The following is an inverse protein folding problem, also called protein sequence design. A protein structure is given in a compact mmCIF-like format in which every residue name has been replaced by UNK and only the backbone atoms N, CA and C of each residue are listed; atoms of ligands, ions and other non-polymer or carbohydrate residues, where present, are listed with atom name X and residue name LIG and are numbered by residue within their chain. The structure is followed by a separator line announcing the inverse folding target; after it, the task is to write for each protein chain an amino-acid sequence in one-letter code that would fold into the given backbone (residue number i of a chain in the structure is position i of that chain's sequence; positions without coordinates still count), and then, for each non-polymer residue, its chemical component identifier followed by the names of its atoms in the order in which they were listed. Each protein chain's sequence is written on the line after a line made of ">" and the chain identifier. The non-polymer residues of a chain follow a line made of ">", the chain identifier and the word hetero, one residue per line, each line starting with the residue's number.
data_IF_464979555078
#
_entry.id   IF_464979555078
#
_cell.length_a   1.000
_cell.length_b   1.000
_cell.length_c   1.000
_cell.angle_alpha   90.00
_cell.angle_beta   90.00
_cell.angle_gamma   90.00
#
_symmetry.space_group_name_H-M   'P 1'
#
loop_
_entity.id
_entity.type
_entity.pdbx_description
1 polymer ?
#
# COMPACT_ATOMS: atom_id res chain seq x y z
N UNK A 1 1.26 -17.01 -0.82
CA UNK A 1 0.57 -16.30 -0.78
C UNK A 1 -0.86 -16.42 -1.70
N UNK A 2 -1.25 -14.93 -1.38
CA UNK A 2 -2.36 -14.70 -0.98
C UNK A 2 -3.08 -13.37 -2.25
N UNK A 3 -4.29 -13.18 -2.95
CA UNK A 3 -4.65 -11.74 -3.40
C UNK A 3 -5.51 -11.52 -2.04
N UNK A 4 -5.50 -9.87 -1.64
CA UNK A 4 -6.54 -9.45 -0.37
C UNK A 4 -6.56 -8.15 -1.08
N UNK A 5 -7.63 -7.86 -1.15
CA UNK A 5 -8.99 -6.38 -1.25
C UNK A 5 -8.72 -5.28 0.00
N UNK A 6 -8.16 -4.27 0.10
CA UNK A 6 -8.34 -3.31 0.57
C UNK A 6 -8.56 -2.00 0.17
N UNK A 7 -8.55 -0.79 1.21
CA UNK A 7 -8.87 0.16 0.97
C UNK A 7 -7.84 1.29 2.16
N UNK A 8 -7.72 2.26 1.33
CA UNK A 8 -6.78 3.73 1.62
C UNK A 8 -7.28 4.60 1.68
N UNK A 9 -7.70 4.76 2.76
CA UNK A 9 -8.48 6.33 2.66
C UNK A 9 -10.17 6.26 2.00
N UNK A 10 -10.59 4.92 1.88
CA UNK A 10 -11.82 4.65 1.51
C UNK A 10 -11.40 3.59 0.03
N UNK A 11 -10.56 4.56 -0.67
CA UNK A 11 -10.37 3.95 -2.23
C UNK A 11 -9.64 2.17 -2.01
N UNK A 12 -10.50 1.67 -3.14
CA UNK A 12 -10.64 0.32 -3.02
C UNK A 12 -9.27 0.09 -4.13
N UNK A 13 -8.26 -0.85 -3.56
CA UNK A 13 -7.20 -1.72 -4.10
C UNK A 13 -6.73 -3.15 -3.62
N UNK A 14 -6.03 -3.99 -4.53
CA UNK A 14 -5.75 -5.01 -4.55
C UNK A 14 -4.33 -5.43 -4.61
N UNK A 15 -4.17 -6.36 -3.41
CA UNK A 15 -2.53 -6.85 -3.77
C UNK A 15 -2.63 -8.45 -3.77
N UNK A 16 -1.26 -8.78 -3.48
CA UNK A 16 -0.35 -9.84 -3.51
C UNK A 16 0.38 -9.97 -1.74
N UNK A 17 -0.44 -10.93 -1.07
CA UNK A 17 0.33 -10.84 0.14
C UNK A 17 1.07 -12.00 0.04
N UNK A 18 2.10 -12.14 0.91
CA UNK A 18 2.78 -13.62 1.56
C UNK A 18 2.68 -12.89 3.34
N UNK A 19 2.04 -13.86 4.12
CA UNK A 19 2.15 -13.83 5.20
C UNK A 19 2.96 -14.68 5.93
N UNK A 20 3.78 -13.50 7.21
CA UNK A 20 5.33 -14.54 7.59
C UNK A 20 4.86 -14.48 8.95
N UNK A 21 5.49 -15.49 9.94
CA UNK A 21 5.25 -15.15 11.02
C UNK A 21 6.00 -14.02 12.02
N UNK A 22 6.71 -13.59 11.65
CA UNK A 22 7.39 -11.59 12.45
C UNK A 22 8.50 -11.35 11.56
N UNK A 23 7.97 -10.25 11.22
CA UNK A 23 8.62 -9.22 10.28
C UNK A 23 10.01 -8.77 11.25
N UNK A 24 10.49 -8.72 12.60
CA UNK A 24 11.39 -7.96 13.11
C UNK A 24 11.22 -6.29 12.90
N UNK A 25 12.23 -5.74 13.60
CA UNK A 25 12.30 -4.65 14.05
C UNK A 25 13.67 -3.40 12.66
N UNK A 26 13.03 -2.75 12.60
CA UNK A 26 13.78 -1.87 11.39
C UNK A 26 13.94 -0.10 12.22
N UNK A 27 14.85 0.80 12.50
CA UNK A 27 14.96 1.91 13.42
C UNK A 27 14.10 2.08 14.39
N UNK A 28 14.47 0.59 15.18
CA UNK A 28 13.99 0.67 16.81
C UNK A 28 12.25 0.03 17.05
N UNK A 29 11.53 0.10 15.46
CA UNK A 29 10.09 -0.52 15.84
C UNK A 29 10.27 -1.69 15.22
N UNK A 30 8.87 -2.14 15.76
CA UNK A 30 8.24 -3.69 15.40
C UNK A 30 7.77 -3.05 13.96
N UNK A 31 7.91 -3.78 12.92
CA UNK A 31 7.34 -3.88 11.61
C UNK A 31 6.02 -4.53 11.77
N UNK A 32 5.08 -3.70 11.50
CA UNK A 32 3.93 -4.25 10.90
C UNK A 32 3.27 -4.66 9.46
N UNK A 33 3.60 -4.75 8.75
CA UNK A 33 3.57 -4.73 7.19
C UNK A 33 5.08 -4.23 6.42
N UNK A 34 5.44 -4.55 5.56
CA UNK A 34 6.19 -4.23 4.09
C UNK A 34 5.37 -4.15 2.86
N UNK A 35 5.30 -2.90 2.39
CA UNK A 35 4.65 -2.72 1.03
C UNK A 35 6.00 -2.70 -0.08
N UNK A 36 5.35 -3.72 -0.72
CA UNK A 36 6.48 -3.85 -1.78
C UNK A 36 6.51 -2.58 -2.37
N UNK A 37 7.57 -1.94 -3.46
CA UNK A 37 7.84 -1.12 -4.42
C UNK A 37 6.34 -1.62 -5.82
N UNK A 38 6.48 -2.59 -6.15
CA UNK A 38 5.65 -3.01 -7.14
C UNK A 38 4.24 -2.92 -6.95
N UNK A 39 3.50 -2.91 -5.69
CA UNK A 39 2.53 -2.40 -4.91
C UNK A 39 2.18 -1.33 -5.61
N UNK A 40 3.38 -0.46 -4.91
CA UNK A 40 3.24 1.09 -5.08
C UNK A 40 2.93 1.68 -5.95
N UNK A 41 4.07 1.07 -7.27
CA UNK A 41 4.03 1.47 -8.88
C UNK A 41 3.00 1.10 -9.64
N UNK A 42 1.99 -0.25 -9.21
CA UNK A 42 0.77 -0.52 -9.59
C UNK A 42 -0.40 0.22 -9.55
N UNK A 43 -0.33 0.85 -8.38
CA UNK A 43 -1.54 1.46 -7.23
C UNK A 43 -1.38 3.32 -7.34
N UNK A 44 -0.18 3.29 -8.53
CA UNK A 44 0.76 5.32 -8.62
C UNK A 44 0.58 5.75 -6.87
N UNK A 45 0.89 4.68 -5.76
CA UNK A 45 1.17 5.22 -4.32
C UNK A 45 2.66 6.02 -4.14
N UNK A 46 2.57 6.95 -3.67
CA UNK A 46 3.84 7.97 -3.18
C UNK A 46 3.73 7.85 -1.98
N UNK A 47 5.17 8.26 -1.59
CA UNK A 47 4.99 8.91 0.06
C UNK A 47 6.15 10.29 -0.20
N UNK A 48 4.93 11.13 1.17
CA UNK A 48 5.79 12.33 1.19
C UNK A 48 6.99 12.18 2.24
N UNK A 49 8.17 12.18 1.87
CA UNK A 49 8.86 12.37 3.29
C UNK A 49 8.94 13.45 3.89
N UNK A 50 8.06 14.94 3.34
CA UNK A 50 8.03 16.06 4.19
C UNK A 50 7.11 16.16 5.21
N UNK A 51 5.97 15.39 5.18
CA UNK A 51 4.63 15.02 6.09
C UNK A 51 4.43 13.68 6.22
N UNK A 52 4.93 12.76 5.83
CA UNK A 52 4.78 11.66 6.14
C UNK A 52 3.36 11.30 5.24
N UNK A 53 2.42 11.80 4.73
CA UNK A 53 1.31 11.71 3.74
C UNK A 53 1.72 10.51 2.46
N UNK A 54 0.93 9.80 2.35
CA UNK A 54 0.43 8.89 0.59
C UNK A 54 -0.04 9.69 -0.29
N UNK A 55 0.54 9.92 -1.60
CA UNK A 55 -0.27 10.38 -2.71
C UNK A 55 -0.83 9.48 -2.98
N UNK A 56 -1.94 9.26 -3.18
CA UNK A 56 -3.36 8.14 -3.97
C UNK A 56 -4.05 8.89 -4.70
N UNK A 57 -3.25 9.83 -5.84
CA UNK A 57 -3.88 10.21 -7.10
C UNK A 57 -4.30 9.14 -7.86
N UNK A 58 -3.40 8.17 -7.99
CA UNK A 58 -3.59 6.79 -9.00
C UNK A 58 -5.34 6.00 -8.63
N UNK A 59 -5.08 5.69 -7.33
CA UNK A 59 -6.37 5.19 -7.04
C UNK A 59 -7.80 5.91 -7.39
N UNK A 60 -7.27 7.29 -6.98
CA UNK A 60 -9.10 8.35 -7.14
C UNK A 60 -9.01 8.11 -8.96
N UNK A 61 -8.19 8.05 -9.99
CA UNK A 61 -8.06 8.13 -11.14
C UNK A 61 -8.69 7.15 -11.93
N UNK A 62 -8.63 5.61 -11.25
CA UNK A 62 -8.77 3.82 -11.34
C UNK A 62 -10.33 4.42 -10.99
N UNK A 63 -10.63 4.45 -9.95
CA UNK A 63 -12.04 4.57 -9.27
C UNK A 63 -13.01 5.41 -10.49
N UNK A 64 -12.38 6.44 -10.84
CA UNK A 64 -13.50 6.89 -11.54
C UNK A 64 -13.77 5.99 -13.29
N UNK A 65 -12.83 5.42 -13.79
CA UNK A 65 -12.89 4.68 -14.71
C UNK A 65 -13.51 3.10 -14.38
N UNK A 66 -13.75 2.48 -13.66
CA UNK A 66 -14.49 1.59 -13.87
C UNK A 66 -16.05 1.51 -13.29
N UNK A 67 -16.64 2.76 -14.12
CA UNK A 67 -17.99 3.01 -13.94
C UNK A 67 -18.05 3.19 -15.58
#
# INVERSE_FOLDING_TARGET
>A
QAIVNGKIEGLDFNTTVVPIDSLGKADGQQLDAIIGAITMEHWEISVSPKDGSLGLEGLKRREFTDY
#
